data_IF_912600912916
#
_entry.id   IF_912600912916
#
_cell.length_a   1.000
_cell.length_b   1.000
_cell.length_c   1.000
_cell.angle_alpha   90.00
_cell.angle_beta   90.00
_cell.angle_gamma   90.00
#
_symmetry.space_group_name_H-M   'P 1'
#
loop_
_entity.id
_entity.type
_entity.pdbx_description
1 polymer ?
#
# COMPACT_ATOMS: atom_id res chain seq x y z
N UNK A 1 -3.02 -7.81 -7.62
CA UNK A 1 -3.27 -6.82 -8.24
C UNK A 1 -2.46 -6.18 -8.62
N UNK A 2 -2.36 -5.30 -9.78
CA UNK A 2 -1.06 -4.77 -10.35
C UNK A 2 -0.16 -4.13 -9.62
N UNK A 3 -0.74 -2.80 -8.44
CA UNK A 3 -0.32 -2.08 -8.02
C UNK A 3 1.06 -2.90 -6.63
N UNK A 4 0.49 -4.25 -6.29
CA UNK A 4 1.54 -4.80 -5.41
C UNK A 4 2.46 -5.78 -6.47
N UNK A 5 2.18 -6.03 -7.60
CA UNK A 5 3.47 -6.47 -8.43
C UNK A 5 4.10 -5.38 -8.59
N UNK A 6 4.05 -4.61 -9.10
CA UNK A 6 4.38 -2.89 -9.24
C UNK A 6 5.55 -2.96 -8.01
N UNK A 7 4.69 -2.65 -6.52
CA UNK A 7 5.77 -2.39 -5.47
C UNK A 7 6.41 -3.89 -5.21
N UNK A 8 6.42 -4.94 -5.59
CA UNK A 8 7.16 -5.93 -5.49
C UNK A 8 8.41 -5.98 -6.11
N UNK A 9 7.92 -5.43 -7.22
CA UNK A 9 9.36 -5.45 -8.60
C UNK A 9 10.05 -4.23 -8.20
N UNK A 10 9.39 -2.97 -7.42
CA UNK A 10 10.46 -1.74 -6.74
C UNK A 10 11.20 -2.67 -5.38
N UNK A 11 10.72 -3.61 -4.84
CA UNK A 11 11.25 -4.07 -3.49
C UNK A 11 12.42 -5.44 -3.84
N UNK A 12 12.64 -5.69 -5.05
CA UNK A 12 13.01 -6.67 -5.37
C UNK A 12 12.55 -8.22 -4.96
N UNK A 13 11.23 -8.23 -4.50
CA UNK A 13 10.41 -8.99 -3.68
C UNK A 13 9.55 -9.96 -5.04
N UNK A 14 9.55 -9.50 -6.23
CA UNK A 14 8.83 -10.41 -6.79
C UNK A 14 8.71 -11.58 -7.68
N UNK A 15 10.01 -12.39 -7.01
CA UNK A 15 10.06 -13.67 -7.35
C UNK A 15 9.71 -14.77 -6.46
N UNK A 16 9.05 -13.96 -5.14
CA UNK A 16 8.08 -14.96 -4.54
C UNK A 16 6.91 -14.96 -4.65
N UNK A 17 6.30 -16.15 -4.72
CA UNK A 17 4.93 -16.54 -5.59
C UNK A 17 3.80 -15.75 -4.00
N UNK A 18 2.55 -15.27 -4.24
CA UNK A 18 1.88 -14.77 -3.55
C UNK A 18 1.32 -16.08 -2.87
N UNK A 19 1.16 -16.01 -1.64
CA UNK A 19 0.54 -16.92 -0.83
C UNK A 19 -0.87 -16.10 -0.50
N UNK A 20 -2.11 -16.00 -0.96
CA UNK A 20 -3.59 -15.83 -1.52
C UNK A 20 -4.07 -15.40 0.52
N UNK A 21 -3.39 -16.20 1.24
CA UNK A 21 -4.13 -16.18 2.77
C UNK A 21 -3.19 -14.94 3.66
N UNK A 22 -1.95 -14.39 3.15
CA UNK A 22 -1.57 -13.89 3.91
C UNK A 22 -1.84 -12.23 4.29
N UNK A 23 -1.39 -12.37 6.11
CA UNK A 23 -1.90 -11.09 6.08
C UNK A 23 -1.00 -9.55 5.65
N UNK A 24 -0.48 -9.92 4.55
CA UNK A 24 0.09 -8.92 4.31
C UNK A 24 0.94 -8.92 2.57
N UNK A 25 0.72 -8.33 1.94
CA UNK A 25 0.97 -7.90 0.44
C UNK A 25 2.44 -8.24 -0.05
N UNK A 26 3.02 -7.80 0.30
CA UNK A 26 4.81 -7.99 0.02
C UNK A 26 6.11 -8.09 1.27
N UNK A 27 6.72 -9.26 0.73
CA UNK A 27 7.62 -9.57 1.72
C UNK A 27 8.73 -9.00 1.32
N UNK A 28 9.57 -7.96 1.67
CA UNK A 28 11.11 -7.72 1.20
C UNK A 28 12.16 -8.83 1.29
N UNK A 29 13.20 -9.34 0.85
CA UNK A 29 13.83 -9.87 0.78
C UNK A 29 14.77 -10.12 2.22
N UNK A 30 14.71 -8.68 2.78
CA UNK A 30 15.15 -8.53 4.26
C UNK A 30 14.24 -8.83 5.26
N UNK A 31 12.87 -8.97 4.44
CA UNK A 31 11.87 -9.37 6.19
C UNK A 31 10.84 -8.98 6.61
N UNK A 32 10.52 -7.16 5.91
CA UNK A 32 9.86 -6.33 5.63
C UNK A 32 8.87 -6.53 5.50
N UNK A 33 7.49 -6.80 6.08
CA UNK A 33 6.32 -7.13 6.13
C UNK A 33 5.35 -5.64 5.46
N UNK A 34 5.17 -5.64 4.07
CA UNK A 34 4.77 -4.61 3.21
C UNK A 34 2.91 -4.60 2.83
N UNK A 35 2.21 -3.93 3.34
CA UNK A 35 0.74 -3.61 3.14
C UNK A 35 0.63 -2.72 2.06
N UNK A 36 0.02 -3.06 0.31
CA UNK A 36 -0.21 -2.16 -0.59
C UNK A 36 -1.85 -1.67 -0.76
N UNK A 37 -1.94 -0.48 -0.45
CA UNK A 37 -3.31 0.32 -0.63
C UNK A 37 -3.18 0.74 -1.72
N UNK A 38 -4.64 0.64 -2.82
CA UNK A 38 -4.30 0.96 -4.21
C UNK A 38 -5.96 1.55 -4.70
N UNK A 39 -5.48 2.81 -5.57
CA UNK A 39 -6.61 3.51 -5.71
C UNK A 39 -6.50 4.44 -6.84
N UNK A 40 -7.58 4.75 -7.81
CA UNK A 40 -7.33 5.43 -9.27
C UNK A 40 -8.19 6.75 -8.84
N UNK A 41 -7.86 7.50 -9.73
CA UNK A 41 -8.92 8.78 -10.00
C UNK A 41 -10.32 8.13 -11.05
N UNK A 42 -9.28 7.26 -12.07
CA UNK A 42 -10.12 7.09 -13.16
C UNK A 42 -10.29 5.10 -12.98
N UNK A 43 -11.33 4.53 -12.91
CA UNK A 43 -11.64 3.56 -13.54
C UNK A 43 -11.55 2.56 -14.64
N UNK A 44 -11.06 1.21 -14.69
CA UNK A 44 -11.11 0.72 -15.88
C UNK A 44 -12.64 0.76 -16.80
N UNK A 45 -13.55 0.48 -15.84
CA UNK A 45 -14.79 1.05 -16.47
C UNK A 45 -15.30 2.41 -16.63
N UNK A 46 -16.54 3.19 -17.68
CA UNK A 46 -17.08 4.69 -18.05
C UNK A 46 -17.99 4.88 -16.42
N UNK A 47 -17.16 5.97 -15.94
CA UNK A 47 -17.56 6.45 -14.97
C UNK A 47 -18.42 8.16 -15.44
N UNK A 48 -19.45 8.75 -14.85
CA UNK A 48 -19.66 9.58 -14.01
C UNK A 48 -19.01 10.94 -13.95
N UNK A 49 -17.91 10.97 -12.85
CA UNK A 49 -17.24 11.78 -12.53
C UNK A 49 -15.89 10.76 -11.61
N UNK A 50 -14.95 11.20 -11.58
CA UNK A 50 -13.60 10.95 -11.14
C UNK A 50 -13.94 10.53 -9.83
N UNK A 51 -13.06 9.30 -9.37
CA UNK A 51 -13.54 8.83 -7.72
C UNK A 51 -12.80 9.39 -7.01
N UNK A 52 -13.33 9.84 -5.71
CA UNK A 52 -13.02 9.78 -4.57
C UNK A 52 -11.72 9.29 -4.18
N UNK A 53 -10.47 10.04 -3.51
CA UNK A 53 -9.24 8.91 -3.49
C UNK A 53 -9.39 8.38 -1.97
N UNK A 54 -9.53 7.09 -1.98
CA UNK A 54 -9.60 6.29 -0.01
C UNK A 54 -9.23 5.21 -0.69
N UNK A 55 -8.41 4.72 0.73
CA UNK A 55 -7.59 3.74 0.75
C UNK A 55 -8.07 2.82 2.15
N UNK A 56 -8.78 1.26 1.68
CA UNK A 56 -9.31 0.88 2.50
C UNK A 56 -8.76 -0.37 2.93
N UNK A 57 -9.35 -0.81 3.61
CA UNK A 57 -8.39 -2.17 4.45
C UNK A 57 -7.43 -2.11 5.22
N UNK A 58 -7.54 -0.84 6.35
CA UNK A 58 -5.96 -0.97 6.78
C UNK A 58 -5.72 -1.68 7.60
N UNK A 59 -7.21 -2.34 8.35
CA UNK A 59 -6.65 -2.87 9.03
C UNK A 59 -7.36 -4.56 9.10
N UNK A 60 -7.27 -5.36 9.49
CA UNK A 60 -7.46 -7.09 8.98
C UNK A 60 -7.54 -8.10 10.21
N UNK A 61 -8.68 -8.72 10.20
CA UNK A 61 -7.91 -9.88 11.15
C UNK A 61 -7.10 -10.86 10.46
N UNK A 62 -6.03 -11.28 11.47
CA UNK A 62 -5.35 -12.33 10.81
C UNK A 62 -6.26 -13.84 11.23
N UNK A 63 -5.49 -14.75 10.30
CA UNK A 63 -6.11 -16.23 10.54
C UNK A 63 -5.00 -17.35 10.51
N UNK A 64 -5.29 -18.45 11.77
CA UNK A 64 -4.39 -19.27 12.05
C UNK A 64 -4.90 -20.47 11.66
N UNK A 65 -4.37 -21.73 11.22
CA UNK A 65 -5.15 -22.83 10.81
C UNK A 65 -5.48 -23.51 12.27
N UNK A 66 -4.91 -23.43 13.28
CA UNK A 66 -5.43 -23.95 14.84
C UNK A 66 -6.23 -23.08 15.74
N UNK A 67 -6.64 -21.73 15.50
CA UNK A 67 -7.36 -21.01 16.01
C UNK A 67 -8.65 -20.13 15.73
N UNK A 68 -8.70 -20.09 14.52
CA UNK A 68 -9.16 -19.43 12.98
C UNK A 68 -8.77 -18.18 12.87
N UNK A 69 -10.06 -17.23 12.63
CA UNK A 69 -9.98 -15.23 13.04
C UNK A 69 -9.54 -15.36 14.21
N UNK A 70 -8.28 -14.06 14.32
CA UNK A 70 -8.30 -13.35 15.58
C UNK A 70 -9.68 -12.74 15.75
N UNK A 71 -9.82 -12.44 17.11
CA UNK A 71 -10.92 -11.67 17.23
C UNK A 71 -10.94 -9.88 17.35
N UNK A 72 -10.16 -9.82 17.11
CA UNK A 72 -9.73 -8.24 17.01
C UNK A 72 -8.93 -8.27 15.78
N UNK A 73 -9.20 -6.94 14.65
CA UNK A 73 -8.68 -6.74 13.81
C UNK A 73 -7.37 -6.09 14.03
N UNK A 74 -5.96 -6.10 13.38
CA UNK A 74 -4.96 -5.50 13.90
C UNK A 74 -4.32 -4.66 12.43
N UNK A 75 -3.53 -3.99 12.28
CA UNK A 75 -2.54 -3.69 11.48
C UNK A 75 -1.50 -4.33 10.73
N UNK A 76 -1.45 -5.28 9.89
CA UNK A 76 -0.86 -6.46 10.13
C UNK A 76 0.65 -6.87 9.13
N UNK A 77 0.79 -5.08 8.89
CA UNK A 77 2.19 -4.65 8.46
C UNK A 77 2.88 -3.93 8.66
N UNK A 78 4.47 -4.26 9.06
CA UNK A 78 5.71 -3.53 9.03
C UNK A 78 5.65 -1.88 8.60
N UNK A 79 4.97 -2.11 7.14
CA UNK A 79 5.30 -0.86 6.46
C UNK A 79 3.80 -0.93 5.30
N UNK A 80 3.11 0.51 5.15
CA UNK A 80 2.11 0.74 4.17
C UNK A 80 2.61 1.54 3.10
N UNK A 81 2.40 1.34 1.97
CA UNK A 81 2.49 1.68 0.91
C UNK A 81 1.09 2.13 0.24
N UNK A 82 0.88 3.16 -0.18
CA UNK A 82 -0.25 3.95 -0.75
C UNK A 82 -0.03 3.97 -2.27
N UNK A 83 -0.70 3.52 -3.03
CA UNK A 83 -0.27 3.62 -4.52
C UNK A 83 -1.63 4.52 -5.41
N UNK A 84 -1.19 5.47 -5.42
CA UNK A 84 -2.40 6.20 -6.45
C UNK A 84 -2.15 6.14 -8.09
N UNK A 85 -2.86 5.55 -8.71
CA UNK A 85 -2.87 5.98 -10.60
C UNK A 85 -3.54 7.44 -10.87
N UNK A 86 -2.48 8.44 -11.03
CA UNK A 86 -2.95 9.42 -11.17
C UNK A 86 -3.65 10.33 -12.30
N UNK A 87 -3.73 9.20 -13.30
CA UNK A 87 -4.52 9.55 -14.85
C UNK A 87 -6.10 10.08 -14.44
N UNK A 88 -6.20 11.08 -14.95
CA UNK A 88 -7.74 12.27 -15.13
C UNK A 88 -8.81 11.34 -15.62
N UNK A 89 -8.04 11.04 -16.71
CA UNK A 89 -9.07 10.81 -18.06
C UNK A 89 -8.55 9.57 -18.95
N UNK A 90 -9.62 8.65 -19.18
CA UNK A 90 -9.59 7.43 -19.89
C UNK A 90 -8.43 7.14 -20.80
N UNK A 91 -8.51 8.32 -21.54
CA UNK A 91 -7.51 8.56 -23.09
C UNK A 91 -6.14 8.62 -22.84
N UNK A 92 -5.42 9.40 -21.29
CA UNK A 92 -4.13 8.93 -20.94
C UNK A 92 -4.14 7.78 -20.06
N UNK A 93 -5.27 7.22 -19.45
CA UNK A 93 -4.45 6.52 -18.57
C UNK A 93 -4.00 4.72 -19.15
N UNK A 94 -2.62 4.69 -18.33
CA UNK A 94 -2.11 3.60 -18.86
C UNK A 94 -1.61 3.09 -17.85
N UNK A 95 -2.09 1.92 -16.77
CA UNK A 95 -1.54 1.19 -15.39
C UNK A 95 -0.04 0.92 -15.63
N UNK A 96 0.53 0.70 -16.80
CA UNK A 96 1.70 0.07 -17.15
C UNK A 96 3.01 1.64 -17.37
N UNK A 97 2.23 2.28 -17.42
CA UNK A 97 3.25 3.94 -17.22
C UNK A 97 3.49 4.14 -15.75
N UNK A 98 4.67 3.69 -15.24
CA UNK A 98 5.18 3.86 -14.21
C UNK A 98 5.10 5.28 -13.61
N UNK A 99 5.01 6.79 -14.91
CA UNK A 99 5.19 8.02 -14.45
C UNK A 99 3.55 8.31 -13.83
N UNK A 100 2.74 7.06 -14.38
CA UNK A 100 1.14 7.57 -13.73
C UNK A 100 1.11 7.43 -11.70
N UNK A 101 1.94 6.51 -11.32
CA UNK A 101 1.78 6.14 -10.10
C UNK A 101 3.00 7.20 -9.43
N UNK A 102 1.85 7.54 -8.39
CA UNK A 102 2.34 8.33 -7.16
C UNK A 102 2.22 7.39 -5.64
N UNK A 103 3.50 7.30 -4.78
CA UNK A 103 3.54 6.20 -4.01
C UNK A 103 3.68 7.59 -2.50
N UNK A 104 3.11 6.65 -1.50
CA UNK A 104 3.50 7.29 -0.06
C UNK A 104 3.62 6.23 1.01
N UNK A 105 3.88 6.44 1.71
CA UNK A 105 5.35 5.15 2.54
C UNK A 105 5.28 5.64 3.74
N UNK A 106 4.15 5.11 4.22
CA UNK A 106 3.98 5.37 5.73
C UNK A 106 4.49 3.89 7.37
N UNK A 107 5.08 4.13 8.44
CA UNK A 107 5.44 3.06 8.82
C UNK A 107 3.67 3.16 10.13
N UNK A 108 4.26 1.22 10.16
CA UNK A 108 2.50 0.76 10.65
C UNK A 108 2.47 1.83 11.66
N UNK A 109 3.56 2.33 13.15
CA UNK A 109 2.67 3.13 13.85
C UNK A 109 2.11 4.47 13.73
N UNK A 110 2.58 4.81 12.89
CA UNK A 110 1.61 6.06 11.87
C UNK A 110 0.21 5.67 11.20
N UNK A 111 -0.08 5.19 10.66
CA UNK A 111 -1.23 4.42 10.50
C UNK A 111 -2.45 3.63 11.37
N UNK A 112 -1.45 3.18 12.55
CA UNK A 112 -1.95 2.24 13.92
C UNK A 112 -2.68 3.60 14.52
N UNK A 113 -1.80 4.64 14.94
CA UNK A 113 -2.08 5.66 15.28
C UNK A 113 -3.47 6.94 15.30
N UNK A 114 -3.91 6.38 13.93
CA UNK A 114 -4.91 7.17 13.33
C UNK A 114 -6.10 6.17 13.82
N UNK A 115 -6.53 4.83 14.35
CA UNK A 115 -7.32 3.88 14.60
C UNK A 115 -8.32 4.12 12.96
N UNK A 116 -7.73 4.23 11.94
CA UNK A 116 -9.38 4.64 10.92
C UNK A 116 -8.53 3.11 10.18
N UNK A 117 -9.67 2.42 9.32
CA UNK A 117 -10.16 1.40 8.95
C UNK A 117 -9.73 2.02 7.37
N UNK A 118 -9.65 3.37 7.55
CA UNK A 118 -9.60 3.65 6.00
C UNK A 118 -9.23 5.02 5.95
N UNK A 119 -8.25 5.69 4.88
CA UNK A 119 -7.82 6.71 4.69
C UNK A 119 -7.94 7.25 3.43
N UNK A 120 -8.57 8.84 3.54
CA UNK A 120 -8.57 9.67 2.12
C UNK A 120 -7.17 10.22 1.93
N UNK A 121 -6.84 10.09 0.77
CA UNK A 121 -5.40 10.90 0.17
C UNK A 121 -5.27 12.19 0.85
N UNK A 122 -6.20 13.00 0.94
CA UNK A 122 -5.21 14.14 1.83
C UNK A 122 -4.47 13.86 3.08
N UNK A 123 -5.29 12.72 4.16
CA UNK A 123 -4.98 12.25 5.24
C UNK A 123 -3.32 11.58 4.70
N UNK A 124 -3.29 10.56 3.97
CA UNK A 124 -2.06 10.06 3.72
C UNK A 124 -1.09 11.32 3.40
N UNK A 125 -1.33 12.30 2.35
CA UNK A 125 -0.28 13.54 2.34
C UNK A 125 -0.04 14.04 3.42
N UNK A 126 -0.75 14.20 4.54
CA UNK A 126 -0.63 14.89 5.52
C UNK A 126 0.12 14.20 6.49
N UNK A 127 -0.12 13.02 6.64
CA UNK A 127 1.12 11.66 7.17
C UNK A 127 2.65 11.82 7.04
N UNK A 128 2.61 11.56 5.28
CA UNK A 128 3.69 11.43 4.65
C UNK A 128 4.77 12.31 4.69
N UNK A 129 5.80 11.90 4.44
CA UNK A 129 7.07 13.42 4.29
C UNK A 129 6.48 13.67 2.98
N UNK A 130 6.64 13.01 1.44
CA UNK A 130 6.94 13.59 0.81
C UNK A 130 6.11 12.14 -0.07
N UNK A 131 5.49 12.33 -0.90
CA UNK A 131 5.62 11.61 -2.39
C UNK A 131 7.00 11.07 -3.15
N UNK A 132 6.21 9.62 -3.64
CA UNK A 132 7.63 8.76 -4.09
C UNK A 132 7.17 8.20 -5.23
N UNK A 133 8.54 8.33 -6.36
CA UNK A 133 7.89 7.31 -7.40
C UNK A 133 8.67 6.02 -7.56
N UNK A 134 8.12 5.32 -8.00
CA UNK A 134 8.57 3.79 -8.37
C UNK A 134 9.65 3.08 -8.07
N UNK A 135 11.15 4.30 -8.46
CA UNK A 135 12.36 4.03 -8.08
C UNK A 135 12.65 4.39 -6.89
N UNK A 136 11.93 5.16 -6.55
CA UNK A 136 12.42 5.51 -4.61
C UNK A 136 11.84 4.43 -3.89
N UNK A 137 10.87 3.59 -4.04
CA UNK A 137 10.14 2.87 -3.56
C UNK A 137 10.95 2.14 -1.87
N UNK A 138 12.06 1.34 -2.47
CA UNK A 138 12.99 0.89 -2.00
C UNK A 138 13.30 1.57 -0.93
N UNK A 139 14.22 2.59 -0.80
CA UNK A 139 14.38 3.46 -0.03
C UNK A 139 13.01 4.03 0.94
N UNK A 140 12.39 4.33 0.26
CA UNK A 140 11.20 4.67 1.52
C UNK A 140 11.08 3.69 2.17
N UNK A 141 10.74 2.84 1.55
CA UNK A 141 9.72 1.46 2.53
C UNK A 141 10.90 1.38 3.68
N UNK A 142 12.43 0.92 3.51
CA UNK A 142 13.36 0.89 4.36
C UNK A 142 13.48 1.73 5.43
N UNK A 143 13.67 3.32 4.70
CA UNK A 143 12.85 4.04 5.93
C UNK A 143 12.45 4.47 7.12
N UNK A 144 10.81 4.29 6.53
CA UNK A 144 9.78 3.86 6.75
C UNK A 144 9.92 2.50 8.40
N UNK A 145 10.59 1.30 7.92
CA UNK A 145 10.75 0.39 8.43
C UNK A 145 11.58 0.70 10.13
N UNK A 146 12.79 1.03 9.38
CA UNK A 146 13.63 1.56 10.47
C UNK A 146 13.21 2.43 11.43
N UNK A 147 11.95 3.85 11.07
CA UNK A 147 12.00 4.47 12.13
C UNK A 147 11.03 3.73 12.94
N UNK A 148 10.49 2.81 12.48
CA UNK A 148 9.40 1.92 13.17
C UNK A 148 10.06 1.03 14.36
N UNK A 149 11.21 0.41 13.89
CA UNK A 149 12.21 -0.31 15.34
C UNK A 149 12.90 0.06 15.91
N UNK A 150 12.44 1.94 15.81
CA UNK A 150 13.28 2.35 17.14
C UNK A 150 12.19 2.75 18.09
N UNK A 151 12.38 2.00 19.00
CA UNK A 151 12.38 1.93 20.56
C UNK A 151 13.64 1.88 21.36
#
# INVERSE_FOLDING_TARGET
>A
MLAEFLVAQALGAASRPRIEWDAYDVVTPDGVLVEVKSSAYVQAWTQARPSAIRFGGLNGRTWNETAGYADSATYNADVYVFALVTARDHASYDPLDLRQWTYWVLPRRIVEATGQRSMALSRVEELAVAPVSHGGLAEAVRVAAEAGERL
#
